data_IF_461132690332
#
_entry.id   IF_461132690332
#
_cell.length_a   1.000
_cell.length_b   1.000
_cell.length_c   1.000
_cell.angle_alpha   90.00
_cell.angle_beta   90.00
_cell.angle_gamma   90.00
#
_symmetry.space_group_name_H-M   'P 1'
#
loop_
_entity.id
_entity.type
_entity.pdbx_description
1 polymer ?
#
# COMPACT_ATOMS: atom_id res chain seq x y z
N UNK A 1 -10.84 -0.17 -11.96
CA UNK A 1 -10.79 1.88 -11.90
C UNK A 1 -10.03 2.70 -12.80
N UNK A 2 -10.02 3.74 -13.19
CA UNK A 2 -9.13 4.74 -13.36
C UNK A 2 -7.97 5.29 -12.63
N UNK A 3 -6.93 4.63 -12.88
CA UNK A 3 -5.96 5.34 -12.08
C UNK A 3 -6.02 7.05 -11.52
N UNK A 4 -6.60 7.18 -10.26
CA UNK A 4 -6.91 8.35 -9.94
C UNK A 4 -5.43 9.07 -10.06
N UNK A 5 -5.92 10.32 -10.36
CA UNK A 5 -4.75 11.32 -11.21
C UNK A 5 -4.49 12.23 -9.75
N UNK A 6 -4.11 11.35 -8.67
CA UNK A 6 -4.39 12.17 -7.84
C UNK A 6 -2.79 12.92 -7.46
N UNK A 7 -2.79 14.31 -7.10
CA UNK A 7 -2.01 15.27 -6.73
C UNK A 7 -0.54 14.49 -6.32
N UNK A 8 0.37 14.69 -6.71
CA UNK A 8 1.91 14.26 -6.47
C UNK A 8 2.88 15.41 -5.53
N UNK A 9 3.78 14.96 -4.61
CA UNK A 9 4.91 15.66 -4.51
C UNK A 9 5.96 16.23 -5.57
N UNK A 10 6.37 17.16 -5.41
CA UNK A 10 6.66 18.60 -4.08
C UNK A 10 5.25 19.19 -4.60
N UNK A 11 4.82 19.41 -5.12
CA UNK A 11 3.84 20.32 -5.04
C UNK A 11 2.73 20.06 -4.59
N UNK A 12 2.19 18.65 -4.43
CA UNK A 12 1.48 18.07 -3.41
C UNK A 12 1.71 17.17 -2.45
N UNK A 13 2.45 17.70 -1.57
CA UNK A 13 3.20 16.31 -0.32
C UNK A 13 1.59 15.70 0.49
N UNK A 14 1.86 14.79 1.40
CA UNK A 14 0.60 14.35 2.35
C UNK A 14 0.44 15.27 3.01
N UNK A 15 -1.13 15.45 3.06
CA UNK A 15 -2.13 14.26 2.39
C UNK A 15 -2.58 14.59 1.39
N UNK A 16 -2.36 15.34 0.41
CA UNK A 16 -2.71 15.56 -1.27
C UNK A 16 -3.20 14.37 -1.76
N UNK A 17 -2.60 13.25 -2.16
CA UNK A 17 -2.58 12.08 -2.63
C UNK A 17 -4.14 11.17 -1.92
N UNK A 18 -3.76 10.92 -0.44
CA UNK A 18 -4.49 10.40 0.29
C UNK A 18 -6.33 11.10 0.37
N UNK A 19 -5.55 12.23 0.52
CA UNK A 19 -7.62 13.52 0.05
C UNK A 19 -8.24 13.09 -1.31
N UNK A 20 -7.22 12.48 -2.27
CA UNK A 20 -8.19 12.92 -3.31
C UNK A 20 -8.54 11.19 -3.41
N UNK A 21 -7.76 10.06 -3.11
CA UNK A 21 -7.62 8.50 -2.99
C UNK A 21 -9.24 8.66 -2.19
N UNK A 22 -9.36 9.13 -0.82
CA UNK A 22 -11.01 9.66 -0.10
C UNK A 22 -12.04 9.51 -0.77
N UNK A 23 -11.89 10.97 -1.45
CA UNK A 23 -12.94 11.76 -2.60
C UNK A 23 -13.14 10.95 -3.79
N UNK A 24 -12.33 9.92 -4.47
CA UNK A 24 -12.83 9.06 -5.00
C UNK A 24 -13.45 8.27 -4.64
N UNK A 25 -13.08 7.48 -3.95
CA UNK A 25 -13.25 6.10 -3.00
C UNK A 25 -15.14 6.91 -2.73
N UNK A 26 -15.41 8.12 -1.82
CA UNK A 26 -16.93 8.80 -1.30
C UNK A 26 -17.31 8.62 -2.91
N UNK A 27 -17.07 8.99 -3.80
CA UNK A 27 -17.67 9.21 -5.41
C UNK A 27 -18.20 7.85 -5.73
N UNK A 28 -17.28 6.98 -5.65
CA UNK A 28 -17.33 5.70 -5.63
C UNK A 28 -18.73 4.85 -5.08
N UNK A 29 -18.68 5.11 -3.63
CA UNK A 29 -19.65 5.00 -2.85
C UNK A 29 -21.15 5.33 -3.12
N UNK A 30 -20.87 6.79 -3.94
CA UNK A 30 -22.36 6.88 -4.25
C UNK A 30 -22.83 6.43 -5.72
N UNK A 31 -22.09 5.70 -6.40
CA UNK A 31 -22.93 5.22 -7.60
C UNK A 31 -22.78 3.81 -7.69
N UNK A 32 -22.16 2.85 -6.61
CA UNK A 32 -21.54 1.60 -6.45
C UNK A 32 -22.13 1.03 -5.30
N UNK A 33 -22.62 -0.38 -4.96
CA UNK A 33 -22.71 -0.80 -3.57
C UNK A 33 -21.15 -1.30 -2.66
N UNK A 34 -20.85 -0.98 -1.59
CA UNK A 34 -19.39 -1.21 -1.29
C UNK A 34 -19.26 -2.37 -1.58
N UNK A 35 -20.36 -3.45 -1.50
CA UNK A 35 -19.74 -4.96 -1.68
C UNK A 35 -19.48 -5.41 -3.75
N UNK A 36 -19.70 -4.38 -4.27
CA UNK A 36 -19.07 -4.17 -6.15
C UNK A 36 -17.86 -3.29 -5.76
N UNK A 37 -16.89 -2.65 -5.10
CA UNK A 37 -15.95 -2.10 -5.44
C UNK A 37 -14.66 -2.96 -4.84
N UNK A 38 -13.86 -3.21 -5.56
CA UNK A 38 -13.03 -3.78 -4.98
C UNK A 38 -11.26 -2.85 -5.34
N UNK A 39 -10.49 -2.62 -4.35
CA UNK A 39 -9.75 -1.43 -4.27
C UNK A 39 -8.28 -2.13 -4.40
N UNK A 40 -7.75 -1.68 -5.55
CA UNK A 40 -5.96 -2.49 -6.46
C UNK A 40 -5.38 -1.54 -6.24
N UNK A 41 -3.77 -1.25 -5.86
CA UNK A 41 -2.75 -0.76 -5.79
C UNK A 41 -1.37 -1.24 -5.89
N UNK A 42 -0.22 -0.72 -6.42
CA UNK A 42 1.06 -1.16 -6.63
C UNK A 42 1.66 -0.27 -5.87
N UNK A 43 2.99 -0.74 -5.53
CA UNK A 43 3.78 0.32 -4.55
C UNK A 43 3.34 1.18 -3.74
N UNK A 44 3.50 2.26 -3.60
CA UNK A 44 2.66 3.58 -3.05
C UNK A 44 1.32 3.31 -3.30
N UNK A 45 0.83 3.18 -4.44
CA UNK A 45 -0.76 3.24 -4.33
C UNK A 45 -1.04 1.97 -4.02
N UNK A 46 -0.37 0.82 -3.79
CA UNK A 46 -0.64 -0.05 -2.51
C UNK A 46 -0.84 0.56 -1.21
N UNK A 47 0.36 1.29 -0.67
CA UNK A 47 0.37 1.99 0.57
C UNK A 47 -1.03 2.84 0.65
N UNK A 48 -1.45 4.12 -0.43
CA UNK A 48 -2.33 4.83 -0.43
C UNK A 48 -3.80 4.12 -0.01
N UNK A 49 -4.00 2.91 -1.11
CA UNK A 49 -5.35 2.47 -0.75
C UNK A 49 -5.12 1.79 0.68
N UNK A 50 -4.37 1.29 1.18
CA UNK A 50 -3.99 0.68 2.70
C UNK A 50 -4.66 1.80 3.61
N UNK A 51 -3.70 3.07 3.45
CA UNK A 51 -3.72 4.32 4.32
C UNK A 51 -5.47 4.80 3.92
N UNK A 52 -6.12 4.66 3.06
CA UNK A 52 -7.05 5.19 2.84
C UNK A 52 -8.00 4.72 3.45
N UNK A 53 -8.13 3.06 3.12
CA UNK A 53 -9.10 2.35 3.74
C UNK A 53 -9.18 2.62 5.88
N UNK A 54 -7.95 2.75 5.99
CA UNK A 54 -7.54 2.73 7.81
C UNK A 54 -8.61 4.22 8.10
N UNK A 55 -8.17 5.66 7.46
CA UNK A 55 -8.68 6.63 7.40
C UNK A 55 -9.95 6.71 7.22
N UNK A 56 -10.74 5.85 5.88
CA UNK A 56 -12.14 5.98 5.75
C UNK A 56 -13.12 5.13 6.53
N UNK A 57 -12.46 3.80 6.84
CA UNK A 57 -13.19 3.41 8.56
C UNK A 57 -13.41 3.86 9.47
N UNK A 58 -12.23 4.90 9.95
CA UNK A 58 -11.93 5.91 11.14
C UNK A 58 -12.94 6.97 10.89
N UNK A 59 -13.72 7.31 9.64
CA UNK A 59 -14.45 8.17 9.75
C UNK A 59 -16.02 7.77 9.19
N UNK A 60 -16.01 6.13 9.58
CA UNK A 60 -17.20 5.61 8.98
C UNK A 60 -17.63 5.25 8.15
N UNK A 61 -16.96 5.64 6.82
CA UNK A 61 -17.04 4.77 5.50
C UNK A 61 -17.63 3.28 5.66
N UNK A 62 -18.10 2.55 4.44
CA UNK A 62 -18.10 1.23 4.67
C UNK A 62 -17.12 0.87 3.71
N UNK A 63 -16.95 -0.54 4.14
CA UNK A 63 -15.42 -0.94 3.69
C UNK A 63 -15.75 -1.82 2.11
N UNK A 64 -15.26 -1.73 0.96
CA UNK A 64 -14.95 -2.34 0.03
C UNK A 64 -15.35 -3.83 0.00
N UNK A 65 -15.36 -4.60 -1.10
CA UNK A 65 -15.35 -6.08 -1.41
C UNK A 65 -14.20 -6.53 -0.68
N UNK A 66 -12.96 -6.27 -1.32
CA UNK A 66 -11.59 -6.47 -1.20
C UNK A 66 -10.73 -5.24 -1.20
N UNK A 67 -9.72 -5.30 -0.54
CA UNK A 67 -8.37 -4.60 -1.05
C UNK A 67 -7.27 -5.82 -1.95
N UNK A 68 -6.80 -5.30 -2.69
CA UNK A 68 -5.63 -5.93 -3.94
C UNK A 68 -4.04 -5.51 -3.62
N UNK A 69 -3.24 -5.39 -2.89
CA UNK A 69 -1.77 -4.50 -2.68
C UNK A 69 -0.84 -5.83 -3.76
N UNK A 70 -0.58 -4.95 -4.69
CA UNK A 70 0.83 -5.42 -5.42
C UNK A 70 2.02 -5.13 -4.74
N UNK A 71 3.00 -5.59 -4.29
CA UNK A 71 4.43 -4.96 -4.22
C UNK A 71 4.46 -3.99 -2.92
N UNK A 72 3.46 -3.75 -1.83
CA UNK A 72 3.20 -2.17 -1.49
C UNK A 72 4.13 -1.63 -0.43
N UNK A 73 4.29 -0.75 -0.10
CA UNK A 73 5.54 -0.13 0.82
C UNK A 73 4.92 -0.04 1.72
N UNK A 74 4.72 -0.40 2.56
CA UNK A 74 3.77 0.15 3.76
C UNK A 74 4.11 0.42 5.09
N UNK A 75 5.46 0.70 5.15
CA UNK A 75 6.40 1.41 5.86
C UNK A 75 7.34 2.31 5.71
N UNK A 76 7.30 3.56 5.82
CA UNK A 76 8.49 4.74 5.01
C UNK A 76 9.57 4.76 5.67
N UNK A 77 9.50 4.29 6.74
CA UNK A 77 10.37 4.01 8.11
C UNK A 77 11.80 4.24 7.74
N UNK A 78 11.56 2.75 7.11
CA UNK A 78 12.52 1.85 5.96
C UNK A 78 13.13 1.21 7.49
N UNK A 79 12.57 0.88 8.50
CA UNK A 79 12.81 0.12 9.48
C UNK A 79 13.07 -0.97 9.64
N UNK A 80 12.43 -1.86 8.55
CA UNK A 80 12.19 -2.85 7.88
C UNK A 80 13.94 -3.79 7.73
N UNK A 81 14.41 -4.77 8.79
CA UNK A 81 15.71 -5.04 8.28
C UNK A 81 16.15 -5.64 7.14
N UNK A 82 14.55 -6.45 6.17
CA UNK A 82 15.31 -6.94 4.91
C UNK A 82 15.12 -5.75 4.03
N UNK A 83 14.60 -4.70 3.39
CA UNK A 83 15.02 -3.75 2.66
C UNK A 83 16.40 -3.97 2.15
N UNK A 84 17.23 -3.97 3.24
CA UNK A 84 18.61 -4.54 3.00
C UNK A 84 19.01 -5.44 2.21
N UNK A 85 17.75 -6.46 2.28
CA UNK A 85 18.59 -7.94 1.50
C UNK A 85 18.08 -8.16 -0.11
N UNK A 86 16.99 -7.65 0.03
CA UNK A 86 16.96 -7.42 -1.63
C UNK A 86 17.22 -6.11 -2.23
N UNK A 87 17.91 -5.32 -1.51
CA UNK A 87 18.38 -3.71 -2.21
C UNK A 87 19.37 -3.86 -3.46
N UNK A 88 20.21 -4.93 -3.73
CA UNK A 88 21.21 -5.41 -4.50
C UNK A 88 20.24 -6.60 -5.88
N UNK A 89 19.17 -6.80 -5.47
CA UNK A 89 18.81 -7.85 -6.20
C UNK A 89 17.56 -7.55 -7.02
N UNK A 90 16.90 -6.31 -6.75
CA UNK A 90 15.77 -5.79 -6.93
C UNK A 90 16.21 -4.86 -7.73
N UNK A 91 15.53 -5.45 -9.29
CA UNK A 91 16.03 -4.39 -10.79
C UNK A 91 15.35 -3.29 -10.82
N UNK A 92 13.81 -3.02 -10.29
CA UNK A 92 13.23 -2.24 -10.51
C UNK A 92 13.31 -0.83 -9.59
N UNK A 93 13.64 -0.98 -8.21
CA UNK A 93 14.18 -0.45 -7.37
C UNK A 93 15.25 -0.65 -6.58
N UNK A 94 16.19 -0.13 -7.32
CA UNK A 94 17.92 0.10 -7.15
C UNK A 94 18.34 1.50 -6.23
N UNK A 95 17.44 2.37 -5.93
CA UNK A 95 17.90 3.60 -5.39
C UNK A 95 17.52 3.64 -3.75
N UNK A 96 17.84 4.46 -3.50
CA UNK A 96 17.25 5.16 -1.96
C UNK A 96 15.95 5.51 -1.71
N UNK A 97 15.00 4.79 -1.04
CA UNK A 97 13.61 5.21 -1.47
C UNK A 97 13.34 6.47 -0.30
N UNK A 98 13.82 6.56 0.92
CA UNK A 98 14.22 7.49 1.99
C UNK A 98 13.99 9.23 1.50
N UNK A 99 14.83 9.27 0.26
CA UNK A 99 14.27 11.00 -0.63
C UNK A 99 13.30 11.27 -0.77
N UNK A 100 12.54 9.79 -1.78
CA UNK A 100 11.48 10.34 -2.26
C UNK A 100 10.26 10.16 -0.63
N UNK A 101 10.59 9.38 0.37
CA UNK A 101 9.88 9.02 0.94
C UNK A 101 9.31 10.33 2.05
N UNK A 102 10.85 11.44 2.08
CA UNK A 102 11.02 12.41 2.92
C UNK A 102 9.89 13.69 1.67
N UNK A 103 10.24 13.16 0.29
CA UNK A 103 10.05 14.29 -0.60
C UNK A 103 8.05 14.37 0.09
N UNK A 104 7.28 12.85 -0.05
CA UNK A 104 5.88 12.75 -0.17
C UNK A 104 5.59 13.21 1.42
N UNK A 105 6.36 12.78 2.33
CA UNK A 105 5.94 13.11 3.61
C UNK A 105 5.97 14.56 3.94
N UNK A 106 6.71 15.66 3.21
CA UNK A 106 6.87 16.71 3.89
C UNK A 106 7.80 16.00 5.37
N UNK A 107 7.02 17.67 6.12
CA UNK A 107 7.23 17.41 7.79
C UNK A 107 6.77 16.40 8.33
N UNK A 108 5.98 15.78 8.07
CA UNK A 108 5.38 14.58 9.02
C UNK A 108 5.76 13.13 8.86
N UNK A 109 5.23 12.66 10.42
CA UNK A 109 5.99 11.45 10.45
C UNK A 109 6.09 10.56 10.22
N UNK A 110 7.20 9.91 9.14
CA UNK A 110 6.89 8.60 8.22
C UNK A 110 6.50 7.43 9.71
N UNK A 111 6.65 7.09 10.34
CA UNK A 111 6.08 6.65 11.50
C UNK A 111 4.22 6.53 11.95
N UNK A 112 3.57 7.68 11.54
CA UNK A 112 2.35 8.27 11.23
C UNK A 112 1.44 7.08 10.39
N UNK A 113 0.25 6.46 10.93
CA UNK A 113 -0.39 5.37 10.48
C UNK A 113 -1.09 5.31 8.75
N UNK A 114 -1.24 7.41 8.38
CA UNK A 114 -1.63 7.52 7.27
C UNK A 114 -0.34 7.53 6.01
N UNK A 115 0.47 7.81 6.46
CA UNK A 115 1.68 7.13 5.68
C UNK A 115 2.59 6.03 5.67
N UNK A 116 2.95 5.31 6.88
CA UNK A 116 2.73 4.34 7.23
C UNK A 116 2.06 3.16 7.62
N UNK A 117 1.07 2.56 6.98
CA UNK A 117 -0.20 2.36 7.32
C UNK A 117 0.00 0.67 8.05
N UNK A 118 0.98 -0.03 7.96
CA UNK A 118 1.39 -0.88 8.61
C UNK A 118 1.49 -1.17 10.11
N UNK A 119 1.88 0.14 10.76
CA UNK A 119 1.49 0.71 11.97
C UNK A 119 0.02 0.87 12.52
N UNK A 120 -0.62 1.31 11.69
CA UNK A 120 -2.03 1.39 12.03
C UNK A 120 -2.47 0.38 12.77
N UNK A 121 -4.09 0.22 13.12
CA UNK A 121 -5.05 -0.31 13.68
C UNK A 121 -5.31 -1.21 12.36
N UNK A 122 -5.89 -2.68 12.09
CA UNK A 122 -6.04 -3.39 10.72
C UNK A 122 -7.49 -4.00 11.13
N UNK A 123 -7.94 -4.22 12.35
CA UNK A 123 -9.14 -4.33 12.16
C UNK A 123 -10.66 -3.89 11.45
N UNK A 124 -11.07 -4.71 11.45
CA UNK A 124 -12.35 -4.09 10.51
C UNK A 124 -11.90 -3.72 8.64
N UNK A 125 -10.82 -3.91 8.63
CA UNK A 125 -10.50 -4.20 7.02
C UNK A 125 -11.21 -5.15 6.03
N UNK A 126 -11.09 -4.99 4.87
CA UNK A 126 -11.97 -5.86 4.07
C UNK A 126 -11.11 -6.97 3.97
N UNK A 127 -11.17 -8.03 3.38
CA UNK A 127 -10.60 -9.45 2.57
C UNK A 127 -9.20 -8.88 1.69
N UNK A 128 -8.24 -9.25 2.10
CA UNK A 128 -6.92 -8.92 1.16
C UNK A 128 -6.07 -10.04 0.12
N UNK A 129 -5.89 -9.68 -1.04
CA UNK A 129 -5.30 -10.57 -1.71
C UNK A 129 -3.98 -9.50 -1.73
N UNK A 130 -2.67 -10.28 -0.94
CA UNK A 130 -1.45 -9.71 -1.30
C UNK A 130 -0.46 -10.30 -2.11
N UNK A 131 0.28 -9.22 -3.00
CA UNK A 131 1.23 -10.26 -4.01
C UNK A 131 2.29 -9.24 -3.65
N UNK A 132 3.81 -10.09 -3.47
CA UNK A 132 4.76 -9.67 -3.72
C UNK A 132 5.83 -10.59 -4.48
N UNK A 133 7.34 -10.58 -4.21
CA UNK A 133 8.17 -11.42 -5.17
C UNK A 133 8.91 -11.85 -4.38
N UNK A 134 10.35 -12.61 -4.40
CA UNK A 134 11.65 -13.23 -3.88
C UNK A 134 12.39 -12.38 -4.46
N UNK A 135 12.58 -11.67 -5.13
CA UNK A 135 13.33 -10.50 -5.63
C UNK A 135 12.84 -8.82 -4.67
N UNK A 136 11.91 -9.24 -4.79
CA UNK A 136 10.72 -7.58 -4.52
C UNK A 136 11.84 -6.97 -3.01
N UNK A 137 12.28 -5.33 -3.45
CA UNK A 137 12.44 -4.57 -2.68
C UNK A 137 11.26 -4.56 -1.14
N UNK A 138 10.39 -4.72 -1.70
CA UNK A 138 9.02 -4.42 -0.20
C UNK A 138 8.66 -6.09 -0.11
N UNK A 139 9.27 -7.05 -0.17
CA UNK A 139 8.84 -7.94 0.34
C UNK A 139 9.02 -8.25 1.44
N UNK A 140 9.66 -7.56 2.51
CA UNK A 140 9.55 -8.07 4.20
C UNK A 140 8.26 -6.86 4.41
N UNK A 141 8.15 -5.61 3.41
CA UNK A 141 6.69 -5.09 3.96
C UNK A 141 5.34 -6.18 3.39
N UNK A 142 5.35 -6.80 2.39
CA UNK A 142 4.08 -7.41 2.30
C UNK A 142 4.18 -8.66 3.08
N UNK A 143 5.37 -9.01 4.08
CA UNK A 143 5.15 -10.59 4.92
C UNK A 143 4.67 -9.80 6.07
N UNK A 144 5.10 -8.56 6.63
CA UNK A 144 4.94 -7.95 7.79
C UNK A 144 3.21 -7.70 7.98
N UNK A 145 2.64 -6.91 6.92
CA UNK A 145 1.20 -6.56 6.58
C UNK A 145 0.81 -7.94 6.71
N UNK A 146 0.85 -9.02 5.97
CA UNK A 146 0.14 -10.33 5.96
C UNK A 146 0.21 -11.00 7.58
N UNK A 147 1.09 -10.65 7.93
CA UNK A 147 1.63 -11.10 9.57
C UNK A 147 0.27 -10.56 10.61
N UNK A 148 0.03 -9.28 10.06
CA UNK A 148 -0.62 -8.28 10.94
C UNK A 148 -2.08 -8.01 10.60
N UNK A 149 -2.49 -9.00 9.27
CA UNK A 149 -3.80 -8.73 9.16
C UNK A 149 -4.04 -10.14 9.49
N UNK A 150 -3.34 -10.87 9.22
CA UNK A 150 -3.64 -12.60 10.19
C UNK A 150 -4.13 -12.11 11.57
N UNK A 151 -3.07 -11.49 12.04
CA UNK A 151 -3.36 -11.33 13.70
C UNK A 151 -4.61 -10.32 14.23
N UNK A 152 -5.05 -9.53 13.13
CA UNK A 152 -6.12 -8.80 13.24
C UNK A 152 -7.74 -9.63 12.58
N UNK A 153 -7.12 -10.83 12.34
CA UNK A 153 -8.34 -11.55 11.88
C UNK A 153 -9.39 -11.38 10.70
N UNK A 154 -8.36 -10.48 9.89
CA UNK A 154 -8.54 -9.75 8.24
C UNK A 154 -8.54 -11.25 7.27
N UNK A 155 -9.51 -12.03 6.90
CA UNK A 155 -8.92 -12.75 5.37
C UNK A 155 -8.11 -12.28 4.42
N UNK A 156 -6.76 -13.23 4.70
CA UNK A 156 -5.50 -12.65 3.68
C UNK A 156 -5.38 -13.95 2.81
N UNK A 157 -4.83 -13.88 1.90
CA UNK A 157 -3.77 -14.22 1.33
C UNK A 157 -2.52 -13.97 0.60
N UNK A 158 -1.73 -14.26 0.63
CA UNK A 158 -0.60 -14.03 0.19
C UNK A 158 -0.13 -15.01 -1.08
N UNK A 159 0.27 -13.91 -1.72
CA UNK A 159 1.33 -14.77 -3.16
C UNK A 159 2.81 -14.12 -3.16
N UNK A 160 3.88 -14.89 -2.96
CA UNK A 160 5.06 -14.76 -3.64
C UNK A 160 5.44 -15.17 -4.73
N UNK A 161 5.99 -14.40 -5.99
CA UNK A 161 6.04 -15.05 -6.66
C UNK A 161 7.58 -15.26 -6.71
N UNK A 162 7.94 -16.05 -7.06
CA UNK A 162 9.70 -16.69 -7.36
C UNK A 162 10.52 -16.09 -8.70
N UNK A 163 11.68 -15.38 -8.20
CA UNK A 163 12.51 -14.44 -9.07
C UNK A 163 11.85 -13.04 -9.65
N UNK A 164 10.68 -13.52 -9.19
CA UNK A 164 10.06 -11.85 -9.11
C UNK A 164 10.30 -10.64 -8.28
N UNK A 165 10.99 -8.97 -9.21
CA UNK A 165 11.27 -7.78 -8.82
C UNK A 165 9.77 -7.23 -8.02
N UNK A 166 10.24 -5.95 -7.63
CA UNK A 166 8.87 -4.75 -7.38
C UNK A 166 8.41 -4.58 -8.61
N UNK A 167 7.03 -4.79 -8.48
CA UNK A 167 5.84 -4.50 -9.52
C UNK A 167 5.54 -5.62 -10.56
N UNK A 168 6.21 -6.85 -10.02
CA UNK A 168 6.27 -8.24 -10.67
C UNK A 168 6.96 -8.36 -12.25
N UNK A 169 8.44 -8.14 -12.36
CA UNK A 169 8.54 -7.80 -13.38
C UNK A 169 9.26 -9.37 -14.31
N UNK A 170 7.85 -9.30 -15.65
CA UNK A 170 8.03 -10.20 -16.72
C UNK A 170 9.25 -10.42 -17.10
N UNK A 171 9.67 -11.98 -16.16
CA UNK A 171 10.25 -12.47 -17.13
C UNK A 171 10.13 -12.82 -18.26
N UNK A 172 9.84 -13.02 -19.79
CA UNK A 172 9.42 -13.38 -20.64
C UNK A 172 9.88 -15.05 -20.37
N UNK A 173 9.05 -16.02 -20.89
CA UNK A 173 9.44 -17.37 -21.22
C UNK A 173 8.96 -17.48 -22.61
#
# INVERSE_FOLDING_TARGET
>A
MPSADYRLPPEHPYPAALDDCLTAYRHALGQYSPANIVLIGRSADGNLALAMLLRGRDEGLPMPAGLVPLSPEVDLTELGDRLHTNRHVDVMLPFPLMPINRLYASDADLGHPCLSPLFGQLKGLPPTFLQTGTRDLFLANAAHLHRRLRQAKIPVDLYVGEGRSHGGSLGER
#
